data_IF_978266844729
#
_entry.id   IF_978266844729
#
_cell.length_a   1.000
_cell.length_b   1.000
_cell.length_c   1.000
_cell.angle_alpha   90.00
_cell.angle_beta   90.00
_cell.angle_gamma   90.00
#
_symmetry.space_group_name_H-M   'P 1'
#
loop_
_entity.id
_entity.type
_entity.pdbx_description
1 polymer ?
#
# COMPACT_ATOMS: atom_id res chain seq x y z
N UNK A 1 22.49 -45.43 -9.51
CA UNK A 1 22.25 -44.80 -8.05
C UNK A 1 23.00 -42.58 -8.47
N UNK A 2 21.89 -42.20 -9.26
CA UNK A 2 22.31 -40.45 -9.04
C UNK A 2 21.87 -40.13 -7.61
N UNK A 3 22.75 -39.05 -7.23
CA UNK A 3 22.35 -37.88 -5.89
C UNK A 3 21.15 -36.92 -6.30
N UNK A 4 20.34 -36.76 -6.09
CA UNK A 4 19.87 -35.51 -6.31
C UNK A 4 20.73 -34.00 -6.24
N UNK A 5 20.50 -33.50 -7.14
CA UNK A 5 21.20 -32.40 -7.21
C UNK A 5 20.10 -31.59 -5.89
N UNK A 6 21.54 -30.40 -5.26
CA UNK A 6 21.08 -29.06 -4.03
C UNK A 6 20.00 -28.60 -5.27
N UNK A 7 18.86 -28.17 -4.69
CA UNK A 7 18.22 -26.97 -4.90
C UNK A 7 18.72 -25.79 -3.88
N UNK A 8 18.74 -24.60 -4.98
CA UNK A 8 19.69 -23.63 -4.69
C UNK A 8 18.77 -23.10 -3.51
N UNK A 9 19.33 -22.65 -2.65
CA UNK A 9 18.79 -22.24 -0.80
C UNK A 9 18.77 -20.72 -1.29
N UNK A 10 17.41 -20.47 -1.46
CA UNK A 10 17.19 -18.98 -1.23
C UNK A 10 17.47 -18.82 0.15
N UNK A 11 18.50 -17.93 -0.63
CA UNK A 11 18.67 -16.64 0.77
C UNK A 11 18.28 -16.03 1.98
N UNK A 12 18.34 -16.67 2.87
CA UNK A 12 16.88 -16.43 3.99
C UNK A 12 16.99 -15.07 4.20
N UNK A 13 15.93 -14.15 4.61
CA UNK A 13 15.78 -12.35 4.80
C UNK A 13 16.44 -11.95 6.20
N UNK A 14 17.38 -12.76 6.87
CA UNK A 14 18.54 -12.67 8.06
C UNK A 14 18.97 -11.78 8.13
N UNK A 15 19.58 -11.49 6.99
CA UNK A 15 20.69 -10.28 6.95
C UNK A 15 20.38 -8.80 7.28
N UNK A 16 18.65 -9.11 7.00
CA UNK A 16 18.29 -7.39 6.71
C UNK A 16 18.06 -6.84 8.35
N UNK A 17 18.48 -7.12 9.25
CA UNK A 17 17.57 -6.32 10.44
C UNK A 17 18.84 -6.13 11.29
N UNK A 18 20.02 -6.01 11.16
CA UNK A 18 20.99 -6.42 11.89
C UNK A 18 22.13 -5.38 11.25
N UNK A 19 21.91 -4.47 10.50
CA UNK A 19 22.76 -3.84 9.55
C UNK A 19 22.74 -2.45 9.75
N UNK A 20 23.82 -1.72 9.66
CA UNK A 20 23.64 -0.18 10.06
C UNK A 20 22.65 0.28 8.15
N UNK A 21 21.47 1.17 8.78
CA UNK A 21 20.55 1.23 7.26
C UNK A 21 21.25 2.54 7.26
N UNK A 22 21.89 3.10 5.84
CA UNK A 22 21.88 4.36 5.72
C UNK A 22 21.03 5.20 6.18
N UNK A 23 20.73 6.45 6.70
CA UNK A 23 19.79 7.28 6.43
C UNK A 23 19.85 7.58 4.73
N UNK A 24 18.19 7.82 4.61
CA UNK A 24 18.05 7.97 3.03
C UNK A 24 17.83 9.53 3.44
N UNK A 25 17.66 10.03 4.09
CA UNK A 25 17.46 11.57 4.58
C UNK A 25 18.52 12.77 4.18
N UNK A 26 20.09 12.58 3.11
CA UNK A 26 20.83 13.10 2.82
C UNK A 26 20.85 12.81 1.49
N UNK A 27 20.04 12.07 0.73
CA UNK A 27 19.85 11.17 -0.73
C UNK A 27 18.49 12.10 -1.08
N UNK A 28 17.67 12.34 -0.11
CA UNK A 28 16.07 13.08 -0.51
C UNK A 28 16.66 14.18 -0.71
N UNK A 29 16.92 15.13 0.34
CA UNK A 29 17.53 16.35 0.62
C UNK A 29 18.44 16.84 -0.35
N UNK A 30 19.18 15.98 -1.56
CA UNK A 30 20.39 16.17 -2.22
C UNK A 30 19.37 16.35 -3.16
N UNK A 31 18.54 15.27 -3.77
CA UNK A 31 16.98 14.96 -4.82
C UNK A 31 16.62 16.49 -4.42
N UNK A 32 15.92 16.73 -3.76
CA UNK A 32 15.07 17.80 -3.69
C UNK A 32 15.74 19.44 -3.68
N UNK A 33 17.03 19.41 -3.45
CA UNK A 33 17.63 20.70 -3.98
C UNK A 33 17.97 20.54 -5.55
N UNK A 34 18.20 19.80 -6.19
CA UNK A 34 18.23 19.79 -7.38
C UNK A 34 17.11 19.84 -8.01
N UNK A 35 15.97 19.42 -7.50
CA UNK A 35 14.66 19.03 -8.32
C UNK A 35 14.73 20.84 -8.42
N UNK A 36 14.95 21.63 -7.03
CA UNK A 36 14.30 22.90 -6.90
C UNK A 36 15.70 23.77 -7.85
N UNK A 37 16.93 23.16 -8.35
CA UNK A 37 17.52 24.34 -9.35
C UNK A 37 17.20 24.29 -10.26
N UNK A 38 16.65 23.03 -10.52
CA UNK A 38 15.94 23.04 -12.26
C UNK A 38 14.72 24.30 -12.15
N UNK A 39 13.50 24.01 -11.25
CA UNK A 39 12.83 24.84 -11.02
C UNK A 39 13.33 26.17 -11.46
N UNK A 40 14.29 26.56 -10.56
CA UNK A 40 14.53 27.93 -10.74
C UNK A 40 15.22 27.84 -12.31
N UNK A 41 15.71 27.37 -12.80
CA UNK A 41 16.52 27.39 -14.42
C UNK A 41 15.17 27.11 -15.49
N UNK A 42 14.44 26.68 -14.89
CA UNK A 42 13.20 26.45 -15.91
C UNK A 42 12.33 27.84 -16.08
N UNK A 43 12.21 28.27 -15.04
CA UNK A 43 11.69 29.70 -14.63
C UNK A 43 12.33 30.63 -15.24
N UNK A 44 14.11 30.96 -14.92
CA UNK A 44 14.65 31.84 -15.46
C UNK A 44 14.72 31.83 -16.99
N UNK A 45 14.54 30.84 -18.07
CA UNK A 45 14.63 30.47 -19.15
C UNK A 45 13.60 30.91 -19.93
N UNK A 46 12.53 30.39 -19.64
CA UNK A 46 11.23 30.96 -20.06
C UNK A 46 10.95 32.40 -19.83
N UNK A 47 12.00 33.01 -18.60
CA UNK A 47 11.63 34.74 -18.29
C UNK A 47 12.22 35.37 -19.33
N UNK A 48 13.25 34.91 -20.03
CA UNK A 48 13.81 35.66 -20.80
C UNK A 48 12.95 35.62 -22.58
N UNK A 49 12.67 34.14 -22.87
CA UNK A 49 11.43 34.40 -23.70
C UNK A 49 10.82 32.87 -23.34
N UNK A 50 9.24 33.28 -23.91
CA UNK A 50 8.24 32.69 -24.29
C UNK A 50 8.45 31.01 -24.96
N UNK A 51 9.60 31.32 -26.25
CA UNK A 51 9.84 30.48 -27.16
C UNK A 51 10.48 29.05 -26.29
N UNK A 52 11.19 30.10 -25.14
CA UNK A 52 11.84 28.27 -24.03
C UNK A 52 11.25 28.20 -23.49
N UNK A 53 10.29 28.41 -23.05
CA UNK A 53 9.35 27.10 -22.08
C UNK A 53 9.38 26.08 -22.45
N UNK A 54 9.06 25.54 -23.70
CA UNK A 54 8.86 23.76 -24.08
C UNK A 54 10.20 23.65 -23.82
N UNK A 55 11.66 23.62 -24.26
CA UNK A 55 12.64 23.56 -24.34
C UNK A 55 13.13 23.74 -22.30
N UNK A 56 12.98 24.49 -21.42
CA UNK A 56 12.91 24.45 -20.72
C UNK A 56 12.41 23.00 -19.62
N UNK A 57 11.15 22.79 -19.88
CA UNK A 57 10.01 22.12 -19.52
C UNK A 57 11.01 20.75 -19.74
N UNK A 58 11.19 19.94 -21.07
CA UNK A 58 11.94 19.23 -21.28
C UNK A 58 13.30 19.16 -20.44
N UNK A 59 14.07 19.97 -20.45
CA UNK A 59 14.91 19.59 -19.46
C UNK A 59 14.76 19.84 -18.50
N UNK A 60 13.52 20.12 -17.44
CA UNK A 60 13.81 19.99 -16.58
C UNK A 60 12.89 19.06 -16.09
N UNK A 61 12.44 17.96 -17.08
CA UNK A 61 11.65 16.42 -17.18
C UNK A 61 12.91 15.46 -16.93
N UNK A 62 13.81 15.55 -18.17
CA UNK A 62 15.22 15.38 -18.12
C UNK A 62 16.34 15.08 -16.84
N UNK A 63 15.99 16.45 -16.44
CA UNK A 63 16.86 16.65 -15.06
C UNK A 63 16.28 15.43 -13.87
N UNK A 64 15.15 15.29 -13.86
CA UNK A 64 14.34 14.88 -12.84
C UNK A 64 14.56 13.33 -13.21
N UNK A 65 14.10 13.08 -14.39
CA UNK A 65 14.85 11.44 -14.42
C UNK A 65 16.48 11.23 -14.44
N UNK A 66 17.09 12.06 -14.60
CA UNK A 66 18.54 11.44 -14.04
C UNK A 66 18.97 11.92 -12.62
N UNK A 67 18.46 12.51 -11.87
CA UNK A 67 18.19 12.99 -10.50
C UNK A 67 17.53 11.55 -9.93
N UNK A 68 16.36 10.70 -10.45
CA UNK A 68 15.59 10.02 -9.63
C UNK A 68 16.56 8.43 -10.04
N UNK A 69 16.86 8.87 -10.60
CA UNK A 69 18.13 7.32 -11.06
C UNK A 69 19.73 7.35 -10.11
N UNK A 70 19.92 9.10 -10.07
CA UNK A 70 21.29 9.05 -9.66
C UNK A 70 21.12 8.60 -7.64
N UNK A 71 20.19 9.33 -7.61
CA UNK A 71 19.75 9.32 -6.29
C UNK A 71 18.88 7.98 -5.64
N UNK A 72 17.93 7.64 -6.60
CA UNK A 72 17.42 6.19 -6.28
C UNK A 72 18.02 5.24 -6.28
N UNK A 73 19.28 5.10 -6.84
CA UNK A 73 20.18 3.93 -7.35
C UNK A 73 21.25 3.88 -5.79
N UNK A 74 20.95 4.97 -4.94
CA UNK A 74 21.89 4.82 -3.87
C UNK A 74 21.83 3.67 -2.53
N UNK A 75 20.33 3.62 -2.95
CA UNK A 75 19.85 2.52 -1.95
C UNK A 75 19.68 0.98 -2.51
N UNK A 76 20.65 0.03 -1.66
CA UNK A 76 20.44 -1.01 -2.18
C UNK A 76 19.59 -1.74 -2.04
N UNK A 77 18.74 -1.67 -1.11
CA UNK A 77 17.59 -2.42 -0.50
C UNK A 77 16.13 -1.49 -0.70
N UNK A 78 15.43 -1.80 -1.72
CA UNK A 78 14.19 -1.55 -2.21
C UNK A 78 14.21 0.12 -3.12
N UNK A 79 15.60 -0.60 -4.04
CA UNK A 79 15.93 0.78 -4.64
C UNK A 79 14.39 1.46 -5.43
N UNK A 80 13.37 0.62 -6.06
CA UNK A 80 12.35 0.58 -6.74
C UNK A 80 11.29 1.44 -5.85
N UNK A 81 11.25 1.45 -4.30
CA UNK A 81 10.30 2.05 -3.89
C UNK A 81 10.85 3.59 -3.44
N UNK A 82 12.11 3.42 -3.27
CA UNK A 82 12.73 5.12 -3.40
C UNK A 82 12.90 6.10 -3.88
N UNK A 83 13.00 5.10 -5.46
CA UNK A 83 13.16 5.56 -6.53
C UNK A 83 11.89 6.41 -7.06
N UNK A 84 10.75 5.77 -6.36
CA UNK A 84 9.12 6.05 -7.00
C UNK A 84 8.83 6.94 -5.70
N UNK A 85 9.54 7.19 -4.62
CA UNK A 85 9.00 8.20 -3.74
C UNK A 85 10.11 9.53 -4.25
N UNK A 86 10.93 9.67 -4.71
CA UNK A 86 12.19 10.54 -5.36
C UNK A 86 10.76 11.15 -6.61
N UNK A 87 10.53 10.15 -7.06
CA UNK A 87 9.39 10.49 -8.23
C UNK A 87 8.56 11.42 -8.03
N UNK A 88 7.79 11.05 -6.87
CA UNK A 88 6.26 11.28 -6.18
C UNK A 88 6.98 12.98 -5.33
N UNK A 89 7.88 13.17 -5.02
CA UNK A 89 8.51 14.66 -4.72
C UNK A 89 8.26 15.57 -5.91
N UNK A 90 9.11 14.75 -7.00
CA UNK A 90 9.13 15.79 -8.46
C UNK A 90 7.67 16.11 -9.10
N UNK A 91 6.76 14.91 -9.11
CA UNK A 91 5.57 15.30 -9.30
C UNK A 91 4.56 15.88 -8.62
N UNK A 92 4.18 15.83 -7.21
CA UNK A 92 3.17 16.05 -6.70
C UNK A 92 3.83 17.50 -5.84
N UNK A 93 5.46 17.68 -5.83
CA UNK A 93 5.48 18.71 -4.93
C UNK A 93 6.03 19.88 -5.68
N UNK A 94 7.46 19.49 -6.83
CA UNK A 94 8.08 20.40 -7.27
C UNK A 94 7.27 20.93 -8.41
N UNK A 95 6.61 19.70 -9.09
CA UNK A 95 5.13 19.55 -10.23
C UNK A 95 4.80 21.22 -10.48
N UNK A 96 3.74 21.20 -9.12
CA UNK A 96 3.01 22.54 -8.65
C UNK A 96 3.80 23.64 -9.02
N UNK A 97 4.65 23.74 -8.04
CA UNK A 97 5.40 25.04 -7.89
C UNK A 97 6.29 25.27 -9.55
N UNK A 98 6.98 24.29 -10.27
CA UNK A 98 7.08 24.76 -11.59
C UNK A 98 5.76 25.04 -12.61
N UNK A 99 5.05 24.69 -12.62
CA UNK A 99 3.76 25.01 -13.44
C UNK A 99 3.21 26.09 -12.87
N UNK A 100 2.86 26.56 -11.64
CA UNK A 100 2.27 28.03 -11.37
C UNK A 100 3.02 28.90 -11.42
N UNK A 101 4.60 28.88 -10.86
CA UNK A 101 5.48 29.71 -11.70
C UNK A 101 5.88 30.00 -13.02
N UNK A 102 5.60 28.95 -14.02
CA UNK A 102 5.58 29.17 -15.11
C UNK A 102 4.50 30.10 -15.86
N UNK A 103 3.15 29.86 -15.37
CA UNK A 103 1.81 30.49 -15.90
C UNK A 103 2.07 31.75 -15.23
N UNK A 104 3.34 32.07 -14.27
CA UNK A 104 3.10 33.74 -13.60
C UNK A 104 4.12 34.36 -14.57
N UNK A 105 5.01 33.82 -14.40
CA UNK A 105 6.27 34.31 -15.40
C UNK A 105 5.21 34.58 -17.24
N UNK A 106 5.17 33.20 -17.59
CA UNK A 106 3.88 33.41 -19.40
C UNK A 106 3.22 34.73 -19.08
N UNK A 107 2.88 35.14 -17.75
CA UNK A 107 1.53 36.26 -17.66
C UNK A 107 1.94 37.69 -17.56
N UNK A 108 3.11 37.60 -16.85
CA UNK A 108 4.37 38.86 -17.10
C UNK A 108 4.92 39.39 -18.62
N UNK A 109 5.06 38.20 -18.66
CA UNK A 109 5.63 38.64 -20.27
C UNK A 109 4.69 38.99 -21.64
N UNK A 110 2.84 38.33 -21.46
CA UNK A 110 1.92 38.47 -22.15
C UNK A 110 1.71 40.28 -21.79
N UNK A 111 2.00 40.83 -20.57
CA UNK A 111 1.47 42.12 -19.89
C UNK A 111 2.48 42.92 -20.60
N UNK A 112 4.08 42.48 -20.58
CA UNK A 112 4.67 43.58 -20.77
C UNK A 112 5.48 43.54 -22.29
N UNK A 113 4.35 42.80 -22.97
CA UNK A 113 4.50 43.13 -24.47
C UNK A 113 3.27 43.63 -25.68
N UNK A 114 2.59 44.06 -24.24
CA UNK A 114 1.36 44.99 -24.92
C UNK A 114 1.85 46.70 -24.87
N UNK A 115 3.12 47.04 -24.75
CA UNK A 115 3.74 48.31 -25.24
C UNK A 115 4.54 48.48 -26.40
N UNK A 116 4.06 49.27 -27.25
CA UNK A 116 4.30 49.51 -28.59
C UNK A 116 5.71 49.04 -29.35
N UNK A 117 6.17 48.10 -29.77
CA UNK A 117 6.91 48.32 -30.42
C UNK A 117 8.51 46.83 -30.45
N UNK A 118 7.30 45.60 -29.92
CA UNK A 118 7.78 44.25 -29.99
C UNK A 118 7.64 43.54 -31.39
N UNK A 119 8.31 42.55 -31.51
CA UNK A 119 7.97 41.87 -33.10
C UNK A 119 6.91 40.85 -32.39
N UNK A 120 6.41 40.92 -33.52
CA UNK A 120 4.85 40.19 -33.02
C UNK A 120 4.87 38.97 -33.26
N UNK A 121 6.14 38.09 -33.59
CA UNK A 121 6.22 36.38 -33.28
C UNK A 121 6.42 36.33 -31.88
N UNK A 122 6.83 37.30 -30.92
CA UNK A 122 7.48 36.49 -29.59
C UNK A 122 6.29 36.59 -28.50
N UNK A 123 4.95 36.80 -28.32
CA UNK A 123 3.98 36.83 -27.53
C UNK A 123 3.73 35.62 -27.33
N UNK A 124 3.47 34.77 -26.18
CA UNK A 124 2.67 33.53 -25.60
C UNK A 124 1.25 33.59 -26.12
N UNK A 125 1.05 32.22 -26.15
CA UNK A 125 -0.44 31.90 -26.31
C UNK A 125 -0.92 32.75 -24.91
N UNK A 126 -2.48 32.94 -25.48
CA UNK A 126 -3.64 33.57 -23.91
C UNK A 126 -4.01 32.19 -23.69
N UNK A 127 -3.28 31.32 -24.06
CA UNK A 127 -4.14 30.26 -23.37
C UNK A 127 -2.97 29.64 -22.11
N UNK A 128 -1.80 29.60 -22.93
CA UNK A 128 -0.75 28.86 -22.39
C UNK A 128 -0.33 29.46 -20.80
N UNK A 129 -0.52 30.23 -20.31
CA UNK A 129 -0.51 30.67 -18.42
C UNK A 129 -1.44 30.26 -17.86
N UNK A 130 -3.03 30.28 -18.50
CA UNK A 130 -4.40 29.08 -18.02
C UNK A 130 -4.32 27.98 -18.31
N UNK A 131 -3.07 27.24 -19.01
CA UNK A 131 -3.23 25.42 -18.25
C UNK A 131 -2.09 24.97 -17.96
N UNK A 132 -1.08 26.23 -17.94
CA UNK A 132 -0.10 25.83 -17.02
C UNK A 132 -0.05 25.82 -15.57
N UNK A 133 -0.88 27.05 -14.82
CA UNK A 133 -1.92 27.40 -13.90
C UNK A 133 -3.03 26.13 -13.50
N UNK A 134 -3.93 25.66 -14.65
CA UNK A 134 -4.47 24.74 -14.14
C UNK A 134 -3.74 23.14 -14.38
N UNK A 135 -2.90 23.16 -14.93
CA UNK A 135 -2.07 22.02 -14.45
C UNK A 135 -1.22 21.69 -13.57
N UNK A 136 -0.83 23.28 -12.84
CA UNK A 136 -0.11 23.18 -11.08
C UNK A 136 -1.26 22.58 -10.22
N UNK A 137 -2.09 23.94 -10.81
CA UNK A 137 -3.23 23.17 -9.48
C UNK A 137 -4.03 21.80 -9.39
N UNK A 138 -3.94 21.31 -10.42
CA UNK A 138 -4.06 20.19 -10.41
C UNK A 138 -3.68 19.16 -9.55
N UNK A 139 -2.03 19.35 -10.05
CA UNK A 139 -1.48 18.36 -9.63
C UNK A 139 -1.11 18.57 -8.14
N UNK A 140 -1.56 19.68 -7.39
CA UNK A 140 -1.42 20.31 -6.27
C UNK A 140 -2.62 19.54 -5.75
N UNK A 141 -3.66 19.94 -6.19
CA UNK A 141 -4.91 18.53 -5.28
C UNK A 141 -4.72 17.27 -5.40
N UNK A 142 -4.27 16.82 -6.69
CA UNK A 142 -3.71 15.12 -6.31
C UNK A 142 -3.27 14.80 -5.62
N UNK A 143 -2.00 15.79 -5.36
CA UNK A 143 -1.05 15.22 -4.36
C UNK A 143 -1.71 15.74 -3.01
N UNK A 144 -2.07 16.29 -2.46
CA UNK A 144 -2.89 17.17 -0.98
C UNK A 144 -3.54 15.73 -1.16
N UNK A 145 -4.73 15.13 -1.66
CA UNK A 145 -6.01 14.05 -1.91
C UNK A 145 -4.52 12.97 -1.53
N UNK A 146 -3.61 12.44 -2.32
CA UNK A 146 -3.14 10.88 -2.18
C UNK A 146 -2.12 11.12 -0.97
N UNK A 147 -1.34 12.01 -0.72
CA UNK A 147 -0.59 12.23 0.71
C UNK A 147 -1.15 12.11 2.12
N UNK A 148 -2.03 13.07 1.92
CA UNK A 148 -2.89 14.08 3.46
C UNK A 148 -4.17 13.68 3.78
N UNK A 149 -5.54 13.04 2.41
CA UNK A 149 -6.62 12.78 2.52
C UNK A 149 -6.68 11.26 2.61
N UNK A 150 -6.25 10.98 1.17
CA UNK A 150 -6.70 9.21 1.33
C UNK A 150 -5.79 8.22 2.02
N UNK A 151 -5.03 8.72 2.70
CA UNK A 151 -4.55 7.29 3.36
C UNK A 151 -4.84 7.04 4.44
N UNK A 152 -5.64 8.08 5.10
CA UNK A 152 -6.08 8.01 6.20
C UNK A 152 -8.13 7.55 6.42
N UNK A 153 -8.17 8.31 4.64
CA UNK A 153 -9.79 7.99 4.42
C UNK A 153 -10.48 6.34 4.66
N UNK A 154 -10.60 5.84 6.07
CA UNK A 154 -10.79 4.37 5.94
C UNK A 154 -11.78 3.87 5.40
N UNK A 155 -12.67 2.74 4.60
CA UNK A 155 -13.47 2.29 3.82
C UNK A 155 -13.68 1.03 4.93
N UNK A 156 -15.11 1.57 5.15
CA UNK A 156 -15.38 -0.24 6.01
C UNK A 156 -16.26 -0.97 3.74
N UNK A 157 -15.91 -2.06 4.18
CA UNK A 157 -16.26 -2.88 2.94
C UNK A 157 -16.36 -4.01 3.45
N UNK A 158 -18.02 -3.69 3.14
CA UNK A 158 -19.08 -5.09 3.27
C UNK A 158 -19.10 -6.06 1.90
N UNK A 159 -18.50 -7.31 2.12
CA UNK A 159 -18.94 -8.95 1.02
C UNK A 159 -19.84 -9.61 1.83
N UNK A 160 -20.69 -9.99 0.74
CA UNK A 160 -21.28 -11.44 1.24
C UNK A 160 -20.99 -12.48 0.49
N UNK A 161 -20.92 -13.60 1.35
CA UNK A 161 -19.88 -14.83 0.30
C UNK A 161 -21.48 -15.88 0.84
N UNK A 162 -21.86 -16.26 -0.35
CA UNK A 162 -23.61 -17.32 0.14
C UNK A 162 -22.21 -19.35 0.37
N UNK A 163 -22.82 -19.83 1.75
CA UNK A 163 -22.37 -20.86 2.08
C UNK A 163 -23.12 -21.86 2.10
N UNK A 164 -23.09 -22.85 1.52
CA UNK A 164 -24.20 -24.17 1.75
C UNK A 164 -23.64 -24.84 4.03
N UNK A 165 -22.62 -24.56 3.86
CA UNK A 165 -21.70 -24.84 5.49
C UNK A 165 -22.01 -24.35 6.73
N UNK A 166 -23.09 -22.95 6.31
CA UNK A 166 -23.13 -22.30 7.54
C UNK A 166 -24.87 -22.34 7.32
N UNK A 167 -25.68 -22.26 8.79
CA UNK A 167 -27.01 -21.92 8.88
C UNK A 167 -27.44 -20.58 9.50
N UNK A 168 -26.75 -19.90 9.85
CA UNK A 168 -26.60 -18.70 10.37
C UNK A 168 -25.68 -18.01 10.25
N UNK A 169 -26.00 -16.22 9.58
CA UNK A 169 -24.86 -15.68 9.58
C UNK A 169 -23.90 -15.44 10.08
N UNK A 170 -22.59 -15.22 9.36
CA UNK A 170 -21.13 -15.45 10.22
C UNK A 170 -20.71 -13.88 9.95
N UNK A 171 -20.12 -13.10 10.53
CA UNK A 171 -19.35 -11.45 10.45
C UNK A 171 -18.57 -11.80 10.88
N UNK A 172 -17.20 -11.99 9.90
CA UNK A 172 -15.80 -12.02 9.57
C UNK A 172 -15.40 -10.44 9.74
N UNK A 173 -14.62 -9.94 10.71
CA UNK A 173 -13.62 -9.11 10.12
C UNK A 173 -12.49 -9.06 9.78
N UNK A 174 -11.67 -8.67 8.69
CA UNK A 174 -10.19 -9.07 8.51
C UNK A 174 -9.75 -7.92 8.58
N UNK A 175 -8.70 -7.70 9.32
CA UNK A 175 -7.52 -6.46 9.14
C UNK A 175 -6.32 -7.18 8.52
N UNK A 176 -6.52 -6.82 7.67
CA UNK A 176 -4.65 -6.74 6.93
C UNK A 176 -3.90 -5.27 6.63
N UNK A 177 -2.48 -5.46 7.16
CA UNK A 177 -1.18 -4.38 6.58
C UNK A 177 -2.06 -3.13 7.32
N UNK A 178 -1.85 -3.24 8.88
CA UNK A 178 -1.94 -2.09 9.36
C UNK A 178 -0.33 -1.47 9.13
N UNK A 179 0.32 -2.42 8.82
CA UNK A 179 1.50 -1.38 8.42
C UNK A 179 2.36 -0.56 8.81
N UNK A 180 2.29 0.25 10.09
CA UNK A 180 2.26 1.09 10.56
C UNK A 180 4.11 1.28 11.40
N UNK A 181 4.66 2.73 11.54
CA UNK A 181 5.90 2.86 12.20
C UNK A 181 5.26 3.85 13.22
N UNK A 182 3.95 3.86 13.29
CA UNK A 182 3.69 4.72 14.72
C UNK A 182 2.30 4.48 15.24
N UNK A 183 1.97 3.60 16.41
CA UNK A 183 0.34 3.36 17.18
C UNK A 183 -0.10 4.86 17.22
N UNK A 184 -0.89 5.43 16.30
CA UNK A 184 -1.51 6.98 16.60
C UNK A 184 -2.96 7.06 16.36
N UNK A 185 -3.57 8.07 16.55
CA UNK A 185 -5.05 8.26 16.35
C UNK A 185 -5.64 7.15 15.09
N UNK A 186 -4.97 7.04 13.98
CA UNK A 186 -5.48 6.82 12.84
C UNK A 186 -5.71 5.31 12.87
N UNK A 187 -4.56 4.28 13.85
CA UNK A 187 -4.36 3.31 13.93
C UNK A 187 -5.61 3.05 14.91
N UNK A 188 -5.80 3.46 16.33
CA UNK A 188 -6.72 3.59 17.64
C UNK A 188 -8.36 3.70 16.83
N UNK A 189 -8.30 4.49 15.84
CA UNK A 189 -10.04 4.51 14.74
C UNK A 189 -9.96 3.25 14.09
N UNK A 190 -9.01 2.46 13.59
CA UNK A 190 -8.86 1.52 12.83
C UNK A 190 -9.86 0.39 13.73
N UNK A 191 -8.68 0.08 15.12
CA UNK A 191 -9.25 -0.69 15.95
C UNK A 191 -10.72 -0.33 16.23
N UNK A 192 -11.44 1.21 16.73
CA UNK A 192 -12.67 1.35 17.26
C UNK A 192 -13.27 1.22 16.33
N UNK A 193 -13.22 1.10 15.00
CA UNK A 193 -14.22 0.49 13.84
C UNK A 193 -14.15 -1.04 14.05
N UNK A 194 -13.47 -1.74 13.97
CA UNK A 194 -13.17 -3.24 14.45
C UNK A 194 -14.14 -3.40 14.99
N UNK A 195 -14.03 -2.77 16.62
CA UNK A 195 -14.83 -2.98 17.26
C UNK A 195 -16.69 -3.07 17.25
N UNK A 196 -16.19 -1.56 16.63
CA UNK A 196 -18.01 -1.19 16.72
C UNK A 196 -18.76 -2.20 15.04
N UNK A 197 -18.31 -2.89 14.55
CA UNK A 197 -18.84 -4.03 13.39
C UNK A 197 -18.83 -5.11 14.53
N UNK A 198 -18.58 -5.46 15.65
CA UNK A 198 -19.24 -6.44 16.50
C UNK A 198 -18.46 -7.53 15.71
N UNK A 199 -17.89 -8.39 15.24
CA UNK A 199 -17.27 -9.54 14.73
C UNK A 199 -17.59 -10.72 15.35
N UNK A 200 -18.16 -11.56 14.71
CA UNK A 200 -18.07 -12.88 15.29
C UNK A 200 -16.75 -13.39 15.39
N UNK A 201 -15.79 -13.32 14.81
CA UNK A 201 -14.41 -13.47 14.39
C UNK A 201 -13.68 -12.60 13.55
N UNK A 202 -12.28 -12.51 14.06
CA UNK A 202 -11.54 -11.34 13.86
C UNK A 202 -10.62 -12.16 13.33
N UNK A 203 -9.95 -11.67 12.25
CA UNK A 203 -8.90 -12.38 11.30
C UNK A 203 -8.43 -11.37 10.93
N UNK A 204 -6.77 -11.84 11.01
CA UNK A 204 -5.26 -10.23 11.12
C UNK A 204 -4.66 -11.24 10.09
N UNK A 205 -4.13 -10.56 8.55
CA UNK A 205 -4.24 -11.05 7.55
C UNK A 205 -2.27 -10.37 7.49
N UNK A 206 -1.65 -10.25 8.70
CA UNK A 206 -0.01 -9.95 8.40
C UNK A 206 0.11 -8.34 7.90
N UNK A 207 1.13 -8.04 8.42
CA UNK A 207 2.11 -6.94 8.28
C UNK A 207 1.57 -5.88 9.43
N UNK A 208 2.04 -5.89 10.60
CA UNK A 208 1.53 -5.23 11.75
C UNK A 208 2.27 -4.03 11.63
N UNK A 209 3.93 -4.24 12.53
CA UNK A 209 4.18 -2.50 12.45
C UNK A 209 5.80 -3.02 11.32
N UNK A 210 6.27 -1.49 10.65
CA UNK A 210 6.97 -2.05 9.59
C UNK A 210 7.95 -0.27 10.72
N UNK A 211 8.74 -0.60 11.56
CA UNK A 211 9.53 0.58 11.92
C UNK A 211 10.71 -0.15 11.92
N UNK A 212 11.95 1.23 11.99
CA UNK A 212 12.94 1.48 11.20
C UNK A 212 14.08 0.79 12.16
N UNK A 213 13.88 1.26 13.10
CA UNK A 213 14.99 0.38 14.02
C UNK A 213 14.32 -0.23 15.29
N UNK A 214 15.25 -1.74 16.12
CA UNK A 214 14.65 -2.65 16.98
C UNK A 214 13.53 -1.94 17.94
N UNK A 215 14.74 -0.80 18.89
CA UNK A 215 14.06 -0.09 19.71
C UNK A 215 12.49 0.53 19.36
N UNK A 216 12.38 1.28 18.11
CA UNK A 216 11.00 1.60 17.44
C UNK A 216 9.92 0.93 17.44
N UNK A 217 10.32 -0.61 17.39
CA UNK A 217 9.79 -1.54 17.13
C UNK A 217 9.13 -2.26 18.25
N UNK A 218 10.29 -2.17 19.14
CA UNK A 218 9.34 -2.93 20.22
C UNK A 218 8.75 -1.81 21.13
N UNK A 219 8.95 -0.23 21.31
CA UNK A 219 8.00 0.57 21.53
C UNK A 219 6.48 0.59 20.89
N UNK A 220 6.56 0.16 19.64
CA UNK A 220 5.08 0.71 19.05
C UNK A 220 4.55 -0.96 19.04
N UNK A 221 5.29 -1.75 19.42
CA UNK A 221 4.57 -3.21 20.15
C UNK A 221 3.77 -3.05 21.43
N UNK A 222 4.46 -2.40 22.33
CA UNK A 222 3.78 -1.85 23.58
C UNK A 222 2.01 -0.81 23.18
N UNK A 223 2.44 0.09 22.39
CA UNK A 223 1.51 0.80 22.07
C UNK A 223 0.55 -0.16 21.17
N UNK A 224 0.75 -1.14 20.22
CA UNK A 224 -0.33 -1.67 19.62
C UNK A 224 -0.49 -2.86 20.57
N UNK A 225 -0.08 -3.63 21.53
CA UNK A 225 -0.63 -4.11 22.92
C UNK A 225 -1.89 -3.50 23.87
N UNK A 226 -0.99 -2.31 23.54
CA UNK A 226 -2.08 -1.44 25.26
C UNK A 226 -3.19 -0.61 23.92
N UNK A 227 -3.09 -0.75 22.88
CA UNK A 227 -4.34 -0.14 21.71
C UNK A 227 -4.98 -1.25 21.65
N UNK A 228 -4.71 -2.12 21.41
CA UNK A 228 -5.54 -4.17 20.99
C UNK A 228 -6.57 -4.10 22.58
N UNK A 229 -5.67 -3.89 24.01
CA UNK A 229 -6.08 -4.65 25.29
C UNK A 229 -7.19 -2.83 25.53
N UNK A 230 -7.29 -1.98 24.89
CA UNK A 230 -7.67 -0.97 25.26
C UNK A 230 -9.19 -0.59 24.15
N UNK A 231 -9.29 -1.65 23.29
CA UNK A 231 -10.18 -1.76 22.03
C UNK A 231 -11.42 -2.09 22.05
N UNK A 232 -11.86 -2.63 23.23
CA UNK A 232 -12.78 -3.36 23.16
C UNK A 232 -13.40 -4.28 22.57
N UNK A 233 -12.34 -5.00 21.83
CA UNK A 233 -12.56 -5.48 20.51
C UNK A 233 -12.81 -7.21 21.57
N UNK A 234 -13.91 -8.01 20.97
CA UNK A 234 -14.33 -9.40 22.02
C UNK A 234 -15.16 -10.23 20.80
N UNK A 235 -14.55 -10.91 19.67
CA UNK A 235 -15.40 -11.43 18.71
C UNK A 235 -15.69 -12.73 19.77
N UNK A 236 -16.88 -13.09 19.32
CA UNK A 236 -17.40 -14.60 19.81
C UNK A 236 -16.97 -15.72 19.80
N UNK A 237 -16.48 -16.13 18.50
CA UNK A 237 -15.50 -17.04 18.10
C UNK A 237 -13.99 -16.59 18.45
N UNK A 238 -13.44 -15.72 18.69
CA UNK A 238 -12.00 -15.33 18.45
C UNK A 238 -11.48 -14.55 17.83
N UNK A 239 -9.81 -14.58 18.01
CA UNK A 239 -9.19 -13.50 17.15
C UNK A 239 -8.09 -14.29 16.76
N UNK A 240 -7.75 -14.08 15.23
CA UNK A 240 -6.60 -14.82 14.37
C UNK A 240 -5.68 -14.32 13.93
N UNK A 241 -4.48 -13.96 13.87
CA UNK A 241 -3.58 -13.59 13.39
C UNK A 241 -2.15 -14.75 12.29
N UNK A 242 -2.31 -14.39 11.81
CA UNK A 242 -1.02 -14.93 10.72
C UNK A 242 0.22 -13.78 10.18
N UNK A 243 1.24 -14.13 10.06
CA UNK A 243 2.65 -13.55 9.93
C UNK A 243 2.90 -13.24 8.08
N UNK A 244 3.32 -11.79 8.16
CA UNK A 244 3.44 -11.51 7.18
C UNK A 244 4.88 -11.10 6.43
N UNK A 245 5.18 -10.02 5.72
CA UNK A 245 6.21 -9.41 4.92
C UNK A 245 7.14 -8.61 5.95
N UNK A 246 7.20 -8.17 6.51
CA UNK A 246 7.11 -7.22 7.79
C UNK A 246 7.71 -7.83 9.18
N UNK A 247 7.15 -9.38 9.58
CA UNK A 247 7.46 -9.91 10.39
C UNK A 247 8.80 -10.51 10.57
N UNK A 248 9.23 -10.56 11.26
CA UNK A 248 10.29 -11.26 11.77
C UNK A 248 10.19 -12.97 12.89
N UNK A 249 11.01 -13.11 13.26
CA UNK A 249 11.06 -14.81 14.10
C UNK A 249 10.31 -13.99 15.38
N UNK A 250 9.47 -14.83 15.94
CA UNK A 250 8.94 -14.68 17.54
C UNK A 250 8.21 -13.13 16.92
N UNK A 251 7.36 -12.99 15.61
CA UNK A 251 6.70 -11.84 16.22
C UNK A 251 5.27 -11.73 16.08
N UNK A 252 4.92 -13.74 17.02
CA UNK A 252 4.01 -13.89 17.67
C UNK A 252 3.60 -12.92 18.80
N UNK A 253 4.98 -12.35 19.43
CA UNK A 253 4.97 -11.64 20.80
C UNK A 253 4.34 -10.63 20.50
N UNK A 254 3.99 -10.30 19.60
CA UNK A 254 3.37 -8.61 19.34
C UNK A 254 1.94 -8.91 20.12
N UNK A 255 1.52 -9.52 19.44
CA UNK A 255 -0.01 -10.07 20.25
C UNK A 255 -0.23 -10.70 21.96
N UNK A 256 1.11 -10.37 22.44
CA UNK A 256 1.71 -11.13 23.88
C UNK A 256 0.55 -10.28 24.84
N UNK A 257 -0.75 -11.44 25.70
CA UNK A 257 -1.57 -10.23 27.18
C UNK A 257 -2.78 -9.94 26.27
N UNK A 258 -3.04 -9.96 24.68
CA UNK A 258 -3.60 -9.96 23.91
C UNK A 258 -5.02 -10.80 23.29
N UNK A 259 -6.46 -10.83 22.78
CA UNK A 259 -7.21 -12.11 22.97
C UNK A 259 -6.68 -12.04 21.20
N UNK A 260 -5.66 -12.03 20.56
CA UNK A 260 -5.72 -12.27 19.08
C UNK A 260 -4.41 -13.49 19.62
N UNK A 261 -4.98 -14.58 18.38
CA UNK A 261 -3.91 -15.91 18.88
C UNK A 261 -3.37 -16.00 17.81
N UNK A 262 -2.01 -15.96 17.69
CA UNK A 262 -1.15 -16.06 16.64
C UNK A 262 -1.55 -17.63 16.00
N UNK A 263 -1.90 -17.80 14.74
CA UNK A 263 -2.13 -19.01 13.67
C UNK A 263 -1.50 -19.39 12.64
N UNK A 264 -0.56 -20.71 12.83
CA UNK A 264 0.16 -21.05 12.18
C UNK A 264 -0.50 -22.98 12.27
N UNK A 265 -0.89 -23.18 11.26
CA UNK A 265 -1.28 -24.40 11.02
C UNK A 265 -2.76 -24.22 10.78
N UNK A 266 -3.73 -24.94 12.02
CA UNK A 266 -4.96 -25.46 11.80
C UNK A 266 -5.81 -25.03 13.20
N UNK A 267 -6.74 -24.58 13.50
CA UNK A 267 -7.60 -24.03 14.29
C UNK A 267 -8.85 -24.58 13.86
N UNK A 268 -9.75 -25.36 14.58
CA UNK A 268 -10.84 -25.41 15.13
C UNK A 268 -12.02 -24.54 15.98
N UNK A 269 -12.81 -23.57 15.60
CA UNK A 269 -12.98 -22.57 16.14
C UNK A 269 -14.81 -23.10 16.21
N UNK A 270 -14.64 -23.78 17.29
CA UNK A 270 -16.43 -24.53 17.00
C UNK A 270 -16.41 -25.79 16.30
N UNK A 271 -17.76 -26.11 15.98
CA UNK A 271 -17.94 -27.58 15.44
C UNK A 271 -17.75 -27.38 13.84
N UNK A 272 -18.25 -25.78 13.32
CA UNK A 272 -18.76 -25.40 12.64
C UNK A 272 -17.56 -24.59 11.41
N UNK A 273 -16.25 -24.27 12.04
CA UNK A 273 -15.60 -23.60 11.35
C UNK A 273 -14.06 -23.91 11.59
N UNK A 274 -13.97 -24.54 10.66
CA UNK A 274 -12.08 -24.60 10.23
C UNK A 274 -11.00 -23.76 9.99
N UNK A 275 -10.20 -22.91 10.71
CA UNK A 275 -9.32 -21.89 10.18
C UNK A 275 -7.74 -22.50 9.43
N UNK A 276 -7.28 -21.96 8.46
CA UNK A 276 -6.44 -22.91 8.36
C UNK A 276 -5.05 -21.63 8.24
N UNK A 277 -4.32 -21.00 9.41
CA UNK A 277 -3.18 -19.85 9.08
C UNK A 277 -2.25 -20.69 7.86
N UNK A 278 -2.00 -19.95 7.79
CA UNK A 278 -0.74 -19.91 6.40
C UNK A 278 0.57 -19.30 7.29
N UNK A 279 1.84 -20.12 7.47
CA UNK A 279 3.09 -19.69 7.08
C UNK A 279 3.42 -18.37 5.88
N UNK A 280 4.49 -17.03 6.33
CA UNK A 280 4.55 -16.55 4.39
C UNK A 280 4.92 -17.74 3.88
N UNK A 281 6.02 -18.39 4.08
CA UNK A 281 6.57 -19.44 2.98
C UNK A 281 5.38 -20.11 2.39
N UNK A 282 4.21 -20.57 3.07
CA UNK A 282 2.71 -20.91 2.54
C UNK A 282 2.38 -20.06 1.95
N UNK A 283 2.30 -19.23 2.38
CA UNK A 283 1.71 -17.96 0.98
C UNK A 283 2.33 -17.80 0.00
N UNK A 284 3.02 -18.02 0.06
CA UNK A 284 4.11 -18.39 -1.64
C UNK A 284 3.59 -19.57 -2.39
N UNK A 285 3.84 -20.24 -1.50
CA UNK A 285 3.54 -21.97 -2.27
C UNK A 285 2.28 -22.15 -2.34
N UNK A 286 1.22 -22.05 -1.64
CA UNK A 286 -0.19 -22.83 -1.84
C UNK A 286 -0.26 -23.95 -0.82
N UNK A 287 -1.67 -23.13 -0.24
CA UNK A 287 -2.02 -23.79 1.16
C UNK A 287 -1.63 -25.66 1.21
N UNK A 288 -1.09 -26.17 2.30
CA UNK A 288 -1.16 -27.85 2.49
C UNK A 288 -2.46 -28.26 2.43
N UNK A 289 -2.46 -29.40 1.90
CA UNK A 289 -4.15 -30.25 2.02
C UNK A 289 -4.74 -30.40 3.19
N UNK A 290 -5.74 -30.24 3.18
CA UNK A 290 -6.40 -30.81 4.93
C UNK A 290 -7.61 -32.17 4.37
N UNK A 291 -7.16 -32.98 5.28
CA UNK A 291 -8.77 -33.84 5.17
C UNK A 291 -9.99 -33.22 4.67
N UNK A 292 -11.05 -33.89 4.18
CA UNK A 292 -12.17 -33.02 3.91
C UNK A 292 -12.84 -32.95 5.16
N UNK A 293 -13.76 -32.19 5.33
CA UNK A 293 -15.02 -31.29 6.44
C UNK A 293 -16.54 -31.20 6.25
N UNK A 294 -17.07 -31.38 7.03
CA UNK A 294 -18.40 -30.44 6.70
C UNK A 294 -18.29 -29.01 7.30
N UNK A 295 -17.23 -28.18 8.24
CA UNK A 295 -17.22 -27.41 8.62
C UNK A 295 -16.91 -26.10 7.26
N UNK A 296 -17.53 -25.03 7.18
CA UNK A 296 -16.88 -23.98 6.56
C UNK A 296 -15.35 -23.76 6.78
N UNK A 297 -14.36 -23.58 5.15
CA UNK A 297 -13.46 -23.83 5.37
C UNK A 297 -12.67 -22.54 5.38
N UNK A 298 -12.27 -21.87 6.19
CA UNK A 298 -11.20 -20.46 5.80
C UNK A 298 -9.80 -20.85 5.31
N UNK A 299 -8.85 -20.66 4.67
CA UNK A 299 -7.57 -19.82 4.35
C UNK A 299 -7.35 -18.57 4.59
N UNK A 300 -6.01 -18.39 5.81
CA UNK A 300 -5.94 -17.31 6.35
C UNK A 300 -4.42 -17.38 5.76
N UNK A 301 -4.17 -16.57 4.77
CA UNK A 301 -2.51 -16.17 4.30
C UNK A 301 -2.49 -14.62 4.49
N UNK A 302 -1.02 -14.36 4.04
CA UNK A 302 -0.30 -12.91 4.04
C UNK A 302 -0.86 -12.30 2.89
N UNK A 303 0.16 -13.26 1.93
CA UNK A 303 0.32 -12.81 0.20
C UNK A 303 -1.30 -13.81 -0.41
N UNK A 304 -1.83 -13.13 -1.22
CA UNK A 304 -2.68 -13.58 -2.10
C UNK A 304 -2.06 -14.85 -3.04
N UNK A 305 -0.50 -15.25 -3.40
CA UNK A 305 -0.24 -15.87 -4.35
C UNK A 305 -0.65 -17.34 -4.04
N UNK A 306 -1.00 -18.12 -2.39
CA UNK A 306 -1.36 -19.41 -2.42
C UNK A 306 -2.18 -19.66 -2.80
N UNK A 307 -3.65 -18.71 -3.62
CA UNK A 307 -4.51 -18.65 -4.16
C UNK A 307 -4.57 -19.34 -5.61
N UNK A 308 -3.31 -19.19 -5.80
CA UNK A 308 -2.74 -19.79 -7.41
C UNK A 308 -2.37 -21.50 -7.39
N UNK A 309 -2.27 -22.28 -6.39
CA UNK A 309 -2.15 -23.34 -6.41
C UNK A 309 -3.89 -23.80 -5.77
N UNK A 310 -4.22 -25.28 -6.43
CA UNK A 310 -5.31 -25.50 -5.86
C UNK A 310 -6.04 -25.44 -4.05
N UNK A 311 -6.18 -25.26 -4.16
CA UNK A 311 -7.20 -25.23 -2.53
C UNK A 311 -8.59 -25.45 -2.20
N UNK A 312 -8.58 -26.50 -1.32
CA UNK A 312 -9.76 -26.61 -0.40
C UNK A 312 -10.50 -26.03 0.36
N UNK A 313 -11.15 -24.57 -0.07
CA UNK A 313 -11.38 -24.05 1.30
C UNK A 313 -12.83 -23.74 0.62
N UNK A 314 -13.51 -22.54 1.14
CA UNK A 314 -14.30 -22.29 0.68
C UNK A 314 -14.09 -21.07 0.74
N UNK A 315 -13.64 -20.09 1.63
CA UNK A 315 -13.02 -18.52 1.69
C UNK A 315 -11.92 -18.95 2.07
N UNK A 316 -10.89 -17.48 0.94
CA UNK A 316 -9.67 -17.51 0.78
C UNK A 316 -9.18 -16.14 1.29
N UNK A 317 -8.88 -15.39 2.17
CA UNK A 317 -7.99 -14.32 2.99
C UNK A 317 -7.32 -13.94 3.14
N UNK A 318 -6.86 -12.33 2.28
CA UNK A 318 -5.17 -12.50 2.16
C UNK A 318 -4.93 -11.06 1.95
N UNK A 319 -3.48 -9.99 2.27
CA UNK A 319 -3.84 -9.00 2.37
C UNK A 319 -2.60 -8.77 1.21
N UNK A 320 -1.49 -7.84 1.55
CA UNK A 320 0.02 -7.53 1.28
C UNK A 320 -0.29 -6.75 -0.19
N UNK A 321 -0.90 -6.81 -0.94
CA UNK A 321 -0.99 -6.23 -2.26
C UNK A 321 -1.22 -4.42 -2.35
N UNK A 322 -1.65 -4.40 -1.06
CA UNK A 322 -2.43 -2.90 -0.07
C UNK A 322 -3.26 -2.25 -1.53
N UNK A 323 -3.90 -3.11 -2.48
CA UNK A 323 -4.48 -2.85 -3.63
C UNK A 323 -3.53 -1.64 -4.74
N UNK A 324 -2.37 -2.30 -4.67
CA UNK A 324 -1.32 -1.39 -5.25
C UNK A 324 -1.10 0.01 -4.35
N UNK A 325 -1.78 0.53 -4.08
CA UNK A 325 -1.67 1.78 -3.60
C UNK A 325 -1.66 3.05 -4.16
N UNK A 326 -2.06 2.66 -4.89
CA UNK A 326 -2.15 3.67 -6.59
C UNK A 326 -3.21 2.80 -7.21
N UNK A 327 -4.15 2.69 -7.84
CA UNK A 327 -5.24 2.56 -8.37
C UNK A 327 -5.42 3.79 -10.29
N UNK A 328 -5.27 3.26 -11.25
CA UNK A 328 -5.41 4.43 -12.31
C UNK A 328 -6.71 3.86 -12.82
N UNK A 329 -7.62 4.69 -12.89
CA UNK A 329 -8.89 4.32 -13.76
C UNK A 329 -8.64 3.34 -15.16
N UNK A 330 -9.19 2.41 -15.41
CA UNK A 330 -9.34 1.49 -16.42
C UNK A 330 -8.04 0.83 -16.52
N UNK A 331 -6.75 0.67 -15.44
CA UNK A 331 -5.50 -0.08 -15.96
C UNK A 331 -6.03 -0.85 -13.98
N UNK A 332 -6.77 -0.14 -13.05
CA UNK A 332 -6.23 -0.65 -11.86
C UNK A 332 -4.81 -0.58 -10.93
N UNK A 333 -4.80 -1.73 -10.09
CA UNK A 333 -3.11 -1.36 -9.51
C UNK A 333 -2.11 -1.39 -10.51
N UNK A 334 -1.27 -0.40 -10.11
CA UNK A 334 0.19 -0.18 -10.83
C UNK A 334 1.10 -1.32 -9.93
N UNK A 335 1.21 -1.92 -9.26
CA UNK A 335 2.19 -2.71 -8.66
C UNK A 335 1.30 -3.17 -7.61
N UNK A 336 1.70 -4.75 -7.42
CA UNK A 336 1.05 -5.86 -6.36
C UNK A 336 1.74 -6.07 -5.50
N UNK A 337 3.53 -6.44 -5.96
CA UNK A 337 3.93 -7.38 -5.24
C UNK A 337 4.04 -9.01 -5.32
N UNK A 338 3.23 -9.28 -6.22
CA UNK A 338 2.40 -10.37 -6.03
C UNK A 338 2.08 -10.84 -7.52
N UNK A 339 1.78 -12.71 -7.55
CA UNK A 339 2.00 -13.19 -9.28
C UNK A 339 0.68 -12.75 -9.54
N UNK A 340 0.08 -12.66 -8.64
CA UNK A 340 -2.13 -12.65 -9.01
C UNK A 340 -2.31 -11.56 -10.23
N UNK A 341 -2.97 -12.35 -10.40
CA UNK A 341 -4.00 -11.25 -11.63
C UNK A 341 -3.93 -10.16 -10.82
N UNK A 342 -3.83 -8.47 -11.55
CA UNK A 342 -4.23 -7.52 -11.15
C UNK A 342 -5.54 -7.36 -10.48
N UNK A 343 -6.72 -7.78 -11.08
CA UNK A 343 -7.97 -7.78 -10.67
C UNK A 343 -8.35 -7.95 -9.67
N UNK A 344 -7.22 -9.43 -8.93
CA UNK A 344 -7.32 -9.62 -7.87
C UNK A 344 -6.98 -9.00 -6.52
N UNK A 345 -6.25 -8.34 -6.96
CA UNK A 345 -5.48 -6.96 -5.84
C UNK A 345 -6.37 -5.77 -6.21
N UNK A 346 -7.39 -5.65 -6.63
CA UNK A 346 -8.20 -4.51 -6.59
C UNK A 346 -9.18 -4.74 -5.34
N UNK A 347 -9.07 -5.83 -4.82
CA UNK A 347 -9.91 -6.13 -3.76
C UNK A 347 -11.79 -6.23 -3.82
N UNK A 348 -11.77 -6.93 -5.31
CA UNK A 348 -13.20 -7.33 -5.35
C UNK A 348 -13.24 -9.58 -5.39
N UNK A 349 -14.42 -9.39 -4.34
CA UNK A 349 -14.41 -11.05 -4.50
C UNK A 349 -14.38 -11.83 -5.63
N UNK A 350 -13.19 -12.94 -5.82
CA UNK A 350 -13.27 -13.90 -7.13
C UNK A 350 -13.34 -15.45 -6.79
N UNK A 351 -14.70 -15.24 -7.73
CA UNK A 351 -15.06 -17.13 -7.45
C UNK A 351 -13.88 -17.69 -8.36
N UNK A 352 -13.12 -18.58 -7.28
CA UNK A 352 -12.04 -19.43 -8.09
C UNK A 352 -12.65 -20.66 -8.95
N UNK A 353 -11.84 -21.36 -10.08
CA UNK A 353 -12.10 -22.46 -10.59
C UNK A 353 -12.28 -23.68 -9.42
N UNK A 354 -11.82 -23.96 -7.98
CA UNK A 354 -11.73 -24.63 -6.83
C UNK A 354 -13.15 -24.58 -6.42
N UNK A 355 -14.42 -23.81 -6.49
CA UNK A 355 -15.49 -23.19 -5.89
C UNK A 355 -15.10 -21.93 -5.00
N UNK A 356 -14.04 -22.03 -4.25
CA UNK A 356 -13.56 -21.18 -3.05
C UNK A 356 -13.56 -19.68 -3.77
N UNK A 357 -14.26 -18.83 -2.50
CA UNK A 357 -13.69 -17.44 -2.85
C UNK A 357 -13.19 -16.45 -2.71
N UNK A 358 -11.93 -16.02 -2.85
CA UNK A 358 -11.10 -15.00 -3.17
C UNK A 358 -11.51 -13.71 -2.32
N UNK A 359 -10.81 -13.13 -1.29
CA UNK A 359 -11.00 -11.77 -0.96
C UNK A 359 -9.43 -11.30 -0.86
N UNK A 360 -8.71 -10.84 -1.46
CA UNK A 360 -7.38 -9.97 -0.95
C UNK A 360 -7.83 -8.26 -0.72
N UNK A 361 -7.68 -8.44 0.61
CA UNK A 361 -7.81 -6.93 1.47
C UNK A 361 -7.07 -5.85 0.80
N UNK A 362 -7.28 -4.62 0.34
CA UNK A 362 -6.26 -3.45 0.01
C UNK A 362 -5.72 -3.04 1.20
N UNK A 363 -5.72 -3.52 2.51
CA UNK A 363 -5.27 -3.42 4.11
C UNK A 363 -5.60 -1.93 4.56
N UNK A 364 -5.24 -1.34 5.64
CA UNK A 364 -5.55 -0.21 6.14
C UNK A 364 -4.52 0.55 6.17
N UNK A 365 -3.05 -0.04 6.10
CA UNK A 365 -1.90 0.79 6.18
C UNK A 365 -1.19 1.19 4.83
N UNK A 366 -0.05 1.46 5.08
CA UNK A 366 0.77 1.79 3.83
C UNK A 366 2.08 1.29 3.32
N UNK A 367 2.96 1.02 2.90
CA UNK A 367 4.54 0.46 2.57
C UNK A 367 4.79 1.49 3.23
N UNK A 368 5.81 1.37 4.19
CA UNK A 368 6.41 2.40 5.16
C UNK A 368 8.15 2.21 4.42
N UNK A 369 8.98 2.30 5.17
CA UNK A 369 10.48 2.09 4.50
C UNK A 369 10.81 3.46 3.71
N UNK A 370 11.27 2.99 2.60
CA UNK A 370 11.88 3.92 1.59
C UNK A 370 10.84 4.35 0.85
N UNK A 371 9.14 3.60 0.84
CA UNK A 371 8.21 3.91 -0.07
C UNK A 371 7.62 5.37 -0.09
N UNK A 372 6.93 5.61 -1.12
CA UNK A 372 6.56 6.71 -0.92
C UNK A 372 4.94 6.59 0.09
N UNK A 373 4.91 7.15 0.67
CA UNK A 373 3.49 7.39 1.97
C UNK A 373 2.53 7.85 1.42
N UNK A 374 1.53 7.39 0.69
CA UNK A 374 0.48 7.69 -0.31
C UNK A 374 -0.44 6.55 -0.59
N UNK A 375 -1.67 7.29 -0.95
CA UNK A 375 -2.97 6.24 -1.18
C UNK A 375 -3.32 7.22 -2.37
N UNK A 376 -3.82 6.64 -3.50
CA UNK A 376 -4.70 7.42 -4.85
C UNK A 376 -5.96 6.81 -5.30
N UNK A 377 -6.61 6.64 -5.73
CA UNK A 377 -7.62 6.16 -5.74
C UNK A 377 -7.88 4.94 -5.11
N UNK A 378 -7.25 4.22 -4.13
CA UNK A 378 -7.00 3.03 -3.34
C UNK A 378 -7.09 3.63 -1.51
N UNK A 379 -8.63 4.05 -1.26
CA UNK A 379 -8.74 4.41 0.28
C UNK A 379 -8.78 2.65 0.89
N UNK A 380 -7.81 2.75 1.89
CA UNK A 380 -7.84 2.16 3.11
C UNK A 380 -8.95 0.93 3.47
N UNK A 381 -8.91 -0.19 3.36
CA UNK A 381 -9.93 -0.66 3.53
C UNK A 381 -10.01 -1.59 4.86
N UNK A 382 -10.84 -1.78 5.78
CA UNK A 382 -11.56 -3.02 6.30
C UNK A 382 -12.54 -4.05 6.20
N UNK A 383 -12.54 -4.65 5.99
CA UNK A 383 -12.52 -5.68 5.28
C UNK A 383 -13.80 -6.58 6.22
N UNK A 384 -14.97 -6.61 5.81
CA UNK A 384 -16.28 -6.97 6.40
C UNK A 384 -16.74 -8.38 5.66
N UNK A 385 -16.89 -9.49 5.68
CA UNK A 385 -17.00 -10.40 5.59
C UNK A 385 -18.12 -11.18 6.37
N UNK A 386 -19.60 -10.96 5.42
CA UNK A 386 -20.68 -11.56 6.01
C UNK A 386 -20.64 -12.91 5.26
N UNK A 387 -20.71 -14.02 5.71
CA UNK A 387 -20.88 -15.56 4.65
C UNK A 387 -22.15 -15.87 5.76
N UNK A 388 -23.21 -15.88 4.63
CA UNK A 388 -24.50 -16.38 4.59
C UNK A 388 -25.03 -17.86 4.04
N UNK A 389 -26.36 -18.09 4.62
CA UNK A 389 -26.87 -19.81 4.37
C UNK A 389 -26.93 -19.63 3.01
N UNK A 390 -26.40 -20.45 1.51
CA UNK A 390 -26.78 -20.29 0.67
C UNK A 390 -28.79 -20.72 0.42
N UNK A 391 -28.92 -19.84 -0.57
CA UNK A 391 -30.74 -20.50 -0.67
C UNK A 391 -30.59 -21.80 -1.29
N UNK A 392 -31.65 -22.61 -0.59
CA UNK A 392 -31.86 -23.56 -0.99
C UNK A 392 -32.15 -24.29 -2.31
#
# INVERSE_FOLDING_TARGET
MRRPESSPRIAEPEAALTGYRPSVIPYELGFNLLVLALDGAALALTGRSPRLAAPAILLWCLGVFLGVLAFGGQVAFMRAFFAARLASYAIFLHGPLCWIGLAWVLRRQGRAGGSEGGEEGSKPSPWAPRAALALGLLLACVGVDAFLIEPTALQIRRVQVPSARVQEPLRIVVLADLQTDAIGPYEREVLARIAAEEPDLLLLAGDYLQCWSHEDHERETLALQDALRASGIRPRLGAFAVGGDCESRGWEATFAGTRIQPLQGVAHVDSRIRIQGLSLGESFRGAPALPPTQQLRIVLGHRPDFALAPAEADLLLAGHTHGGQVQLPLIGPLVTLSGVERSWAAGEPTLLPSGATLIVSRGVGMERATAPRLRFLCRPELLVVEVVPSAP
#
